data_IF_065803409622
#
_entry.id   IF_065803409622
#
_cell.length_a   1.000
_cell.length_b   1.000
_cell.length_c   1.000
_cell.angle_alpha   90.00
_cell.angle_beta   90.00
_cell.angle_gamma   90.00
#
_symmetry.space_group_name_H-M   'P 1'
#
loop_
_entity.id
_entity.type
_entity.pdbx_description
1 polymer ?
#
# COMPACT_ATOMS: atom_id res chain seq x y z
N UNK A 1 39.97 -23.67 -12.01
CA UNK A 1 38.56 -23.52 -12.83
C UNK A 1 37.22 -23.54 -12.22
N UNK A 2 36.55 -23.04 -11.54
CA UNK A 2 35.66 -23.07 -10.62
C UNK A 2 34.69 -22.46 -11.23
N UNK A 3 33.61 -22.31 -11.81
CA UNK A 3 32.99 -20.78 -12.33
C UNK A 3 31.51 -22.01 -12.61
N UNK A 4 31.38 -23.14 -12.86
CA UNK A 4 29.74 -24.31 -13.07
C UNK A 4 29.06 -24.10 -11.80
N UNK A 5 29.44 -23.99 -10.69
CA UNK A 5 28.33 -24.01 -10.15
C UNK A 5 27.59 -22.75 -9.23
N UNK A 6 27.93 -21.41 -10.02
CA UNK A 6 27.52 -19.83 -9.37
C UNK A 6 26.57 -20.11 -9.96
N UNK A 7 25.92 -20.21 -11.03
CA UNK A 7 24.98 -20.63 -11.79
C UNK A 7 23.81 -21.31 -11.31
N UNK A 8 24.12 -22.30 -10.41
CA UNK A 8 22.68 -23.29 -9.87
C UNK A 8 22.63 -22.50 -8.91
N UNK A 9 23.38 -21.94 -7.91
CA UNK A 9 23.15 -21.49 -6.62
C UNK A 9 22.40 -20.44 -7.42
N UNK A 10 21.93 -19.26 -8.03
CA UNK A 10 21.22 -18.64 -8.30
C UNK A 10 19.70 -18.58 -8.50
N UNK A 11 20.10 -19.86 -9.62
CA UNK A 11 18.71 -20.37 -10.53
C UNK A 11 18.38 -21.00 -9.18
N UNK A 12 18.62 -21.74 -8.49
CA UNK A 12 17.76 -22.66 -7.03
C UNK A 12 17.34 -21.75 -5.62
N UNK A 13 18.23 -20.48 -5.98
CA UNK A 13 17.62 -19.41 -4.75
C UNK A 13 16.65 -18.86 -5.39
N UNK A 14 16.25 -18.35 -6.53
CA UNK A 14 15.38 -17.99 -7.51
C UNK A 14 14.00 -18.58 -7.52
N UNK A 15 14.40 -19.85 -7.77
CA UNK A 15 12.94 -20.50 -7.60
C UNK A 15 13.10 -21.06 -6.10
N UNK A 16 13.43 -21.18 -5.03
CA UNK A 16 13.34 -21.26 -4.05
C UNK A 16 12.46 -20.33 -3.38
N UNK A 17 12.59 -18.88 -3.82
CA UNK A 17 12.35 -17.21 -3.36
C UNK A 17 10.76 -17.57 -3.98
N UNK A 18 11.17 -18.23 -5.58
CA UNK A 18 10.03 -18.04 -6.41
C UNK A 18 8.87 -18.90 -5.39
N UNK A 19 9.17 -19.71 -5.10
CA UNK A 19 8.23 -21.37 -4.44
C UNK A 19 7.58 -20.87 -3.03
N UNK A 20 8.78 -19.81 -2.25
CA UNK A 20 8.54 -19.63 -0.96
C UNK A 20 7.58 -18.41 -0.81
N UNK A 21 7.06 -18.12 -2.65
CA UNK A 21 5.98 -16.99 -2.16
C UNK A 21 6.46 -15.69 -1.70
N UNK A 22 7.58 -15.13 -2.38
CA UNK A 22 8.32 -13.83 -2.68
C UNK A 22 7.62 -12.89 -3.46
N UNK A 23 6.20 -13.28 -4.01
CA UNK A 23 5.56 -12.35 -4.44
C UNK A 23 4.88 -11.32 -3.62
N UNK A 24 5.24 -9.84 -4.16
CA UNK A 24 4.86 -9.07 -3.73
C UNK A 24 3.33 -8.77 -2.66
N UNK A 25 2.16 -9.58 -3.29
CA UNK A 25 1.02 -9.82 -2.72
C UNK A 25 1.11 -10.71 -1.57
N UNK A 26 2.39 -12.06 -1.58
CA UNK A 26 2.98 -12.46 -0.55
C UNK A 26 3.03 -11.91 0.84
N UNK A 27 3.80 -10.68 0.86
CA UNK A 27 4.52 -10.16 2.04
C UNK A 27 3.45 -8.93 2.46
N UNK A 28 2.64 -8.10 1.42
CA UNK A 28 1.19 -7.46 2.36
C UNK A 28 0.46 -8.51 2.30
N UNK A 29 0.31 -9.84 1.95
CA UNK A 29 -1.09 -10.37 3.16
C UNK A 29 -0.45 -11.12 4.20
N UNK A 30 1.06 -10.97 4.48
CA UNK A 30 1.62 -11.69 5.59
C UNK A 30 1.96 -10.35 6.92
N UNK A 31 2.17 -9.03 6.36
CA UNK A 31 1.99 -8.03 7.33
C UNK A 31 0.58 -7.75 7.76
N UNK A 32 -0.66 -7.66 6.87
CA UNK A 32 -1.62 -7.63 7.32
C UNK A 32 -2.70 -8.70 7.88
N UNK A 33 -1.88 -9.52 7.77
CA UNK A 33 -3.03 -10.59 8.31
C UNK A 33 -2.33 -11.56 10.16
N UNK A 34 -0.68 -10.82 9.87
CA UNK A 34 -0.06 -10.82 11.03
C UNK A 34 -0.64 -10.79 12.33
N UNK A 35 -0.56 -11.59 13.50
CA UNK A 35 -1.01 -11.65 14.70
C UNK A 35 0.23 -12.01 15.50
N UNK A 36 0.55 -11.45 17.10
CA UNK A 36 1.32 -11.86 18.10
C UNK A 36 1.03 -13.48 18.49
N UNK A 37 2.05 -14.25 18.06
CA UNK A 37 1.79 -15.24 18.32
C UNK A 37 2.17 -15.48 20.36
N UNK A 38 1.75 -16.64 21.07
CA UNK A 38 1.36 -17.08 22.10
C UNK A 38 2.68 -16.87 22.98
N UNK A 39 4.04 -17.52 22.38
CA UNK A 39 5.17 -17.37 22.43
C UNK A 39 5.94 -16.24 22.05
N UNK A 40 5.64 -15.12 21.31
CA UNK A 40 6.05 -14.19 20.86
C UNK A 40 6.50 -13.13 21.57
N UNK A 41 7.11 -12.19 21.52
CA UNK A 41 7.60 -10.73 22.41
C UNK A 41 6.64 -9.63 21.65
N UNK A 42 6.02 -8.63 22.31
CA UNK A 42 5.65 -7.58 21.57
C UNK A 42 7.00 -6.95 20.82
N UNK A 43 8.39 -6.94 21.15
CA UNK A 43 9.33 -6.58 20.13
C UNK A 43 9.65 -7.41 19.22
N UNK A 44 9.73 -8.81 19.36
CA UNK A 44 9.79 -9.49 18.06
C UNK A 44 8.55 -9.55 16.95
N UNK A 45 7.16 -9.99 17.55
CA UNK A 45 6.63 -9.28 16.82
C UNK A 45 6.35 -8.12 15.70
N UNK A 46 7.35 -6.60 16.60
CA UNK A 46 7.09 -5.98 15.13
C UNK A 46 8.46 -5.65 14.64
N UNK A 47 9.35 -6.35 15.56
CA UNK A 47 10.38 -6.82 14.39
C UNK A 47 9.69 -7.24 13.36
N UNK A 48 9.22 -8.48 13.11
CA UNK A 48 8.78 -9.49 12.18
C UNK A 48 8.03 -8.53 11.33
N UNK A 49 7.11 -7.74 11.97
CA UNK A 49 6.03 -6.77 10.93
C UNK A 49 7.06 -6.32 10.07
N UNK A 50 8.19 -5.21 10.72
CA UNK A 50 9.19 -4.33 9.65
C UNK A 50 9.29 -4.98 8.95
N UNK A 51 9.89 -6.30 8.89
CA UNK A 51 10.61 -7.07 8.12
C UNK A 51 9.56 -7.43 6.92
N UNK A 52 8.28 -7.89 7.25
CA UNK A 52 7.47 -7.87 5.85
C UNK A 52 7.22 -6.76 5.37
N UNK A 53 6.98 -5.76 5.91
CA UNK A 53 6.86 -4.47 5.50
C UNK A 53 7.79 -4.08 4.64
N UNK A 54 8.94 -3.89 4.61
CA UNK A 54 10.60 -3.91 4.34
C UNK A 54 10.62 -4.82 2.76
N UNK A 55 10.38 -6.05 3.10
CA UNK A 55 10.27 -6.85 1.82
C UNK A 55 8.93 -6.33 0.78
N UNK A 56 7.55 -6.22 1.38
CA UNK A 56 6.86 -5.53 0.69
C UNK A 56 7.06 -4.51 -0.04
N UNK A 57 7.38 -3.53 0.36
CA UNK A 57 8.18 -2.11 -0.01
C UNK A 57 9.20 -2.67 -1.09
N UNK A 58 10.13 -3.29 -0.90
CA UNK A 58 11.34 -3.53 -1.85
C UNK A 58 11.10 -4.77 -3.41
N UNK A 59 10.22 -5.47 -2.39
CA UNK A 59 9.81 -6.21 -3.92
C UNK A 59 8.89 -5.66 -5.24
N UNK A 60 8.66 -4.59 -5.11
CA UNK A 60 7.87 -3.42 -6.02
C UNK A 60 8.96 -3.06 -6.71
N UNK A 61 10.21 -2.91 -6.16
CA UNK A 61 10.80 -1.99 -6.46
C UNK A 61 10.96 -0.30 -6.59
N UNK A 62 9.85 0.01 -5.31
CA UNK A 62 9.49 1.68 -5.18
C UNK A 62 10.80 1.95 -4.59
N UNK A 63 11.29 3.25 -5.06
CA UNK A 63 12.09 4.13 -4.30
C UNK A 63 11.64 4.11 -2.27
N UNK A 64 11.87 4.19 -1.41
CA UNK A 64 11.84 4.67 -0.02
C UNK A 64 11.52 5.80 0.33
N UNK A 65 10.89 6.49 -0.29
CA UNK A 65 10.56 7.67 -0.31
C UNK A 65 8.88 7.69 -0.02
N UNK A 66 8.31 8.79 1.05
CA UNK A 66 7.15 9.02 1.28
C UNK A 66 6.28 9.26 0.37
N UNK A 67 5.97 9.47 -0.90
CA UNK A 67 5.48 9.58 -2.11
C UNK A 67 4.54 8.10 -2.75
N UNK A 68 5.68 7.83 -2.94
CA UNK A 68 6.02 5.84 -3.32
C UNK A 68 5.21 4.63 -2.29
N UNK A 69 5.56 4.80 -1.05
CA UNK A 69 5.14 4.34 -0.28
C UNK A 69 3.13 4.64 -0.29
N UNK A 70 3.48 6.14 -0.13
CA UNK A 70 1.75 6.78 0.30
C UNK A 70 0.89 5.60 -0.97
N UNK A 71 1.46 6.26 -2.35
CA UNK A 71 0.65 5.44 -3.47
C UNK A 71 0.58 3.88 -3.32
N UNK A 72 1.26 3.39 -2.78
CA UNK A 72 1.31 1.67 -2.76
C UNK A 72 0.50 1.28 -1.67
N UNK A 73 0.22 2.14 -0.70
CA UNK A 73 -0.72 2.03 0.36
C UNK A 73 -2.28 2.24 -0.55
N UNK A 74 -2.34 3.38 -0.94
CA UNK A 74 -3.23 3.88 -1.55
C UNK A 74 -4.14 2.92 -3.00
N UNK A 75 -3.31 2.26 -3.64
CA UNK A 75 -3.34 1.21 -4.59
C UNK A 75 -3.84 -0.42 -3.49
N UNK A 76 -3.07 -0.82 -2.82
CA UNK A 76 -3.72 -1.57 -1.89
C UNK A 76 -5.41 -1.20 -1.53
N UNK A 77 -5.50 -0.15 -1.00
CA UNK A 77 -7.06 -0.06 -0.45
C UNK A 77 -7.78 0.13 -1.61
N UNK A 78 -7.35 0.68 -2.97
CA UNK A 78 -8.81 0.86 -3.84
C UNK A 78 -8.43 -0.96 -4.22
N UNK A 79 -7.90 -1.71 -4.36
CA UNK A 79 -7.48 -3.23 -5.03
C UNK A 79 -8.73 -3.65 -3.99
N UNK A 80 -8.98 -3.30 -2.70
CA UNK A 80 -9.67 -4.24 -1.80
C UNK A 80 -10.96 -4.12 -1.63
N UNK A 81 -11.58 -2.53 -2.35
CA UNK A 81 -12.69 -1.63 -2.37
C UNK A 81 -13.52 -2.07 -3.53
N UNK A 82 -13.16 -2.76 -4.65
CA UNK A 82 -13.41 -3.04 -6.08
C UNK A 82 -14.05 -4.00 -6.13
N UNK A 83 -15.07 -4.61 -7.27
CA UNK A 83 -15.25 -5.61 -7.61
C UNK A 83 -14.26 -6.71 -7.71
N UNK A 84 -14.34 -8.00 -7.81
CA UNK A 84 -13.01 -9.28 -8.13
C UNK A 84 -12.43 -8.90 -9.31
N UNK A 85 -13.23 -8.81 -10.20
CA UNK A 85 -13.10 -9.25 -11.66
C UNK A 85 -12.28 -7.66 -12.12
N UNK A 86 -12.77 -6.33 -11.58
CA UNK A 86 -11.99 -5.10 -11.72
C UNK A 86 -10.33 -5.39 -11.15
N UNK A 87 -10.96 -5.84 -10.09
CA UNK A 87 -9.32 -6.14 -9.20
C UNK A 87 -8.29 -6.87 -9.94
N UNK A 88 -8.50 -8.23 -10.58
CA UNK A 88 -7.89 -9.01 -11.64
C UNK A 88 -7.44 -8.45 -12.80
N UNK A 89 -7.98 -7.51 -13.43
CA UNK A 89 -7.80 -6.91 -14.62
C UNK A 89 -6.80 -5.70 -13.86
N UNK A 90 -7.01 -4.96 -13.04
CA UNK A 90 -5.93 -3.77 -12.86
C UNK A 90 -4.29 -4.35 -12.17
N UNK A 91 -4.83 -5.73 -11.31
CA UNK A 91 -3.14 -6.60 -10.95
C UNK A 91 -2.66 -7.13 -12.33
N UNK A 92 -3.43 -7.37 -13.15
CA UNK A 92 -2.52 -8.05 -14.72
C UNK A 92 -2.04 -6.66 -15.50
N UNK A 93 -2.35 -5.92 -15.63
CA UNK A 93 -1.66 -4.62 -16.10
C UNK A 93 -0.38 -3.78 -15.13
N UNK A 94 -0.51 -4.53 -13.97
CA UNK A 94 1.48 -4.19 -13.46
C UNK A 94 1.38 -2.62 -12.97
N UNK A 95 0.35 -2.23 -12.50
CA UNK A 95 0.40 -0.63 -12.33
C UNK A 95 1.49 -0.01 -11.44
N UNK A 96 1.90 0.82 -11.87
CA UNK A 96 3.06 1.70 -10.84
C UNK A 96 2.86 2.61 -9.90
N UNK A 97 1.52 3.39 -10.39
CA UNK A 97 1.02 4.75 -9.61
C UNK A 97 -0.52 4.29 -9.80
N UNK A 98 -1.06 4.99 -8.86
CA UNK A 98 -2.90 5.27 -8.43
C UNK A 98 -3.55 6.13 -9.46
N UNK A 99 -2.76 6.59 -9.96
CA UNK A 99 -3.28 7.90 -11.05
C UNK A 99 -3.76 7.11 -12.36
N UNK A 100 -2.97 5.98 -12.87
CA UNK A 100 -2.89 5.17 -14.01
C UNK A 100 -4.24 4.15 -13.44
N UNK A 101 -4.04 3.51 -12.08
CA UNK A 101 -4.87 2.63 -11.74
C UNK A 101 -6.30 3.43 -12.05
N UNK A 102 -6.74 4.72 -11.53
CA UNK A 102 -8.24 5.48 -11.76
C UNK A 102 -7.97 5.25 -13.39
N UNK A 103 -7.54 5.47 -14.22
CA UNK A 103 -7.81 5.96 -15.43
C UNK A 103 -7.90 4.60 -16.29
N UNK A 104 -7.35 3.54 -15.90
CA UNK A 104 -7.73 1.58 -16.05
C UNK A 104 -8.72 1.40 -15.87
N UNK A 105 -9.49 2.08 -14.48
CA UNK A 105 -10.56 1.48 -13.91
C UNK A 105 -11.85 1.99 -14.84
N UNK A 106 -11.85 3.10 -15.09
CA UNK A 106 -12.52 4.08 -15.84
C UNK A 106 -12.83 3.18 -17.17
N UNK A 107 -12.04 3.04 -18.10
CA UNK A 107 -12.23 2.42 -19.09
C UNK A 107 -12.51 1.28 -19.28
N UNK A 108 -12.21 0.54 -17.89
CA UNK A 108 -12.74 -1.06 -17.71
C UNK A 108 -14.15 -0.93 -17.51
N UNK A 109 -14.53 0.05 -16.51
CA UNK A 109 -16.11 0.73 -16.31
C UNK A 109 -17.03 0.78 -17.92
N UNK A 110 -16.26 2.03 -18.83
CA UNK A 110 -16.72 2.22 -19.71
C UNK A 110 -17.00 1.48 -20.69
N UNK A 111 -15.91 -0.02 -21.01
CA UNK A 111 -15.73 -0.78 -21.59
C UNK A 111 -17.01 -1.80 -21.85
N UNK A 112 -17.68 -2.16 -20.57
CA UNK A 112 -18.50 -2.81 -20.19
C UNK A 112 -19.53 -2.48 -20.35
N UNK A 113 -20.08 -0.92 -19.76
CA UNK A 113 -21.18 -0.37 -20.31
C UNK A 113 -21.70 -0.30 -21.76
N UNK A 114 -20.59 -0.11 -22.32
CA UNK A 114 -20.71 -0.22 -23.87
C UNK A 114 -21.09 -1.87 -24.57
N UNK A 115 -20.27 -2.75 -24.15
CA UNK A 115 -20.26 -3.95 -24.77
C UNK A 115 -22.07 -4.92 -24.01
N UNK A 116 -22.55 -4.10 -22.35
CA UNK A 116 -23.69 -5.29 -22.25
C UNK A 116 -24.79 -3.82 -21.91
N UNK A 117 -24.97 -2.85 -23.31
CA UNK A 117 -25.74 -2.66 -24.01
C UNK A 117 -26.28 -1.40 -22.77
N UNK A 118 -25.71 -1.07 -21.91
CA UNK A 118 -26.15 -0.05 -20.62
C UNK A 118 -26.42 1.30 -21.45
N UNK A 119 -28.04 2.22 -21.78
CA UNK A 119 -28.11 3.54 -21.93
C UNK A 119 -27.34 4.19 -21.09
N UNK A 120 -26.89 4.95 -21.08
CA UNK A 120 -26.25 5.78 -20.39
C UNK A 120 -27.28 7.28 -19.56
N UNK A 121 -27.75 6.76 -18.35
CA UNK A 121 -28.51 8.36 -17.70
C UNK A 121 -27.26 9.40 -17.30
N UNK A 122 -26.95 10.25 -18.49
CA UNK A 122 -26.41 11.52 -17.99
C UNK A 122 -26.55 12.27 -17.06
N UNK A 123 -25.28 11.70 -16.30
CA UNK A 123 -25.44 12.34 -15.04
C UNK A 123 -24.26 13.64 -15.00
N UNK A 124 -24.60 14.40 -14.90
CA UNK A 124 -23.75 15.75 -14.55
C UNK A 124 -22.57 15.27 -13.98
N UNK A 125 -21.18 16.32 -14.60
CA UNK A 125 -20.17 15.72 -13.86
C UNK A 125 -19.99 16.99 -12.99
N UNK A 126 -20.40 16.21 -11.86
CA UNK A 126 -19.84 16.99 -10.56
C UNK A 126 -18.28 16.75 -9.78
N UNK A 127 -18.09 18.40 -10.96
CA UNK A 127 -16.52 18.39 -9.95
C UNK A 127 -16.85 18.50 -8.75
N UNK A 128 -16.58 17.50 -7.91
CA UNK A 128 -16.37 17.60 -6.30
C UNK A 128 -14.83 17.59 -6.24
N UNK A 129 -14.22 19.22 -6.15
CA UNK A 129 -13.20 19.44 -5.53
C UNK A 129 -12.91 19.03 -4.00
N UNK A 130 -12.35 17.63 -4.14
CA UNK A 130 -12.29 17.16 -2.88
C UNK A 130 -10.66 18.03 -2.53
N UNK A 131 -10.53 18.84 -1.58
CA UNK A 131 -9.88 19.96 -1.39
C UNK A 131 -8.63 19.26 -0.03
N UNK A 132 -8.33 18.31 -0.46
CA UNK A 132 -7.21 17.26 0.41
C UNK A 132 -5.93 18.39 0.90
N UNK A 133 -6.03 19.03 2.09
CA UNK A 133 -4.83 19.92 1.85
C UNK A 133 -3.89 19.28 2.93
N UNK A 134 -3.32 18.53 2.56
CA UNK A 134 -1.82 18.21 2.40
C UNK A 134 -0.98 19.15 3.60
N UNK A 135 -1.10 19.71 4.92
CA UNK A 135 -0.26 20.37 5.40
C UNK A 135 1.18 20.03 6.26
N UNK A 136 1.87 20.42 5.24
CA UNK A 136 3.28 19.73 5.24
C UNK A 136 3.80 20.53 6.47
N UNK A 137 3.96 19.79 7.85
CA UNK A 137 5.04 20.52 8.79
C UNK A 137 6.15 20.60 8.62
N UNK A 138 7.00 21.34 8.41
CA UNK A 138 8.52 21.41 8.47
C UNK A 138 8.76 22.32 9.63
N UNK A 139 9.02 21.53 10.75
CA UNK A 139 9.02 22.37 11.85
C UNK A 139 10.89 22.29 12.19
N UNK A 140 11.47 23.37 11.63
CA UNK A 140 12.67 23.87 11.86
C UNK A 140 11.96 24.98 13.44
N UNK A 141 12.65 24.57 14.65
CA UNK A 141 13.30 24.93 15.50
C UNK A 141 13.95 26.62 15.67
N UNK A 142 12.65 27.16 16.69
CA UNK A 142 13.22 28.27 17.86
C UNK A 142 13.02 28.17 18.85
N UNK A 143 14.01 28.50 19.71
CA UNK A 143 14.22 28.24 21.28
C UNK A 143 13.49 29.81 21.65
N UNK A 144 12.74 29.69 22.97
CA UNK A 144 12.59 30.69 24.01
C UNK A 144 11.88 29.96 25.05
N UNK A 145 12.29 29.98 25.66
CA UNK A 145 12.39 30.16 27.43
C UNK A 145 11.22 30.74 27.84
N UNK A 146 10.29 30.49 28.71
CA UNK A 146 9.84 30.26 30.37
C UNK A 146 8.61 30.43 30.37
N UNK A 147 8.30 29.27 31.42
CA UNK A 147 7.44 29.71 32.62
C UNK A 147 5.94 29.64 32.60
N UNK A 148 5.20 28.50 32.96
CA UNK A 148 4.02 28.93 34.65
C UNK A 148 2.88 28.31 33.69
N UNK A 149 2.25 27.29 34.29
CA UNK A 149 0.98 27.21 35.26
C UNK A 149 0.15 26.13 34.15
N UNK A 150 -0.24 25.35 35.20
CA UNK A 150 -1.13 24.24 34.93
C UNK A 150 -2.64 24.75 34.37
N UNK A 151 -3.26 23.73 33.69
CA UNK A 151 -4.45 23.15 34.03
C UNK A 151 -4.52 22.04 33.19
N UNK A 152 -4.48 20.41 33.76
CA UNK A 152 -5.31 19.19 32.78
C UNK A 152 -6.74 19.38 32.51
N UNK A 153 -7.02 19.52 31.77
CA UNK A 153 -9.01 19.08 31.15
C UNK A 153 -8.91 18.04 30.61
N UNK A 154 -9.52 16.59 31.11
CA UNK A 154 -9.38 15.28 30.65
C UNK A 154 -10.88 15.26 29.56
N UNK A 155 -10.85 14.07 28.84
CA UNK A 155 -12.11 13.36 28.22
C UNK A 155 -12.24 13.78 26.49
N UNK A 156 -12.48 12.59 25.80
CA UNK A 156 -12.69 11.20 25.77
C UNK A 156 -13.11 11.11 24.38
N UNK A 157 -12.43 9.97 24.22
CA UNK A 157 -12.39 9.40 22.49
C UNK A 157 -13.97 8.93 22.69
N UNK A 158 -14.66 9.13 21.81
CA UNK A 158 -15.90 8.10 21.29
C UNK A 158 -16.00 7.51 20.19
N UNK A 159 -15.80 6.12 20.14
CA UNK A 159 -15.82 5.17 19.51
C UNK A 159 -17.22 4.91 18.66
N UNK A 160 -17.43 5.12 17.08
CA UNK A 160 -18.54 4.30 16.54
C UNK A 160 -18.39 3.28 15.98
#
# INVERSE_FOLDING_TARGET
MHVAESCDYKKLKSALLNKYALTTDGYRSKFRSAKCGVSETYVQFIDRLKVYLNRWIESIGTNKNYKDLFDLILQEQVINSIDKELAIFLKEKGLKCSSDMATFADRYTEARVTYHGGERKSGSTDKGKLNFKFTQSQNSQTKSETSGTQKYKERSCFVC
#
